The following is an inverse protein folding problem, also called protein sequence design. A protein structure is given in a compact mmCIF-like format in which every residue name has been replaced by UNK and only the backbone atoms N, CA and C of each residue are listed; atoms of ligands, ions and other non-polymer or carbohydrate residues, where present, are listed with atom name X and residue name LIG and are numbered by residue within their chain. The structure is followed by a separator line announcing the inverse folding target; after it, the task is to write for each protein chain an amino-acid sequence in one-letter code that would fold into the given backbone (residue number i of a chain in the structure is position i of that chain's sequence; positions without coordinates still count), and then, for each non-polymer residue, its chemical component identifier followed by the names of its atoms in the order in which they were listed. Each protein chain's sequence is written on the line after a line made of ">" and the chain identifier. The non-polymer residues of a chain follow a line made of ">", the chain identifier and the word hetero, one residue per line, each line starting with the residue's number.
data_IF_462433429350
#
_entry.id   IF_462433429350
#
_cell.length_a   1.000
_cell.length_b   1.000
_cell.length_c   1.000
_cell.angle_alpha   90.00
_cell.angle_beta   90.00
_cell.angle_gamma   90.00
#
_symmetry.space_group_name_H-M   'P 1'
#
loop_
_entity.id
_entity.type
_entity.pdbx_description
1 polymer ?
#
# COMPACT_ATOMS: atom_id res chain seq x y z
N UNK A 1 -22.07 40.43 14.42
CA UNK A 1 -21.54 41.79 15.31
C UNK A 1 -19.92 40.89 15.02
N UNK A 2 -19.25 41.67 14.11
CA UNK A 2 -17.82 40.96 14.15
C UNK A 2 -17.00 41.00 15.80
N UNK A 3 -16.29 40.08 16.37
CA UNK A 3 -15.77 40.07 17.32
C UNK A 3 -14.73 41.64 17.52
N UNK A 4 -14.83 41.90 19.23
CA UNK A 4 -14.10 43.45 19.20
C UNK A 4 -12.87 43.26 19.42
N UNK A 5 -12.06 42.18 19.35
CA UNK A 5 -10.50 42.25 18.99
C UNK A 5 -9.90 41.21 18.57
N UNK A 6 -8.59 41.71 17.21
CA UNK A 6 -8.07 40.59 16.67
C UNK A 6 -6.85 39.72 17.49
N UNK A 7 -7.15 39.03 18.68
CA UNK A 7 -6.36 37.98 19.09
C UNK A 7 -6.68 36.76 18.39
N UNK A 8 -5.09 35.79 18.48
CA UNK A 8 -5.64 34.69 18.01
C UNK A 8 -6.49 33.79 19.28
N UNK A 9 -7.53 32.74 18.81
CA UNK A 9 -7.98 32.05 20.47
C UNK A 9 -7.45 30.74 19.86
N UNK A 10 -7.00 29.72 20.93
CA UNK A 10 -7.50 28.51 20.75
C UNK A 10 -8.63 27.87 20.89
N UNK A 11 -9.41 27.33 20.16
CA UNK A 11 -10.44 26.46 19.96
C UNK A 11 -10.37 24.76 20.47
N UNK A 12 -10.61 24.35 20.90
CA UNK A 12 -10.76 22.47 20.80
C UNK A 12 -12.39 21.96 20.25
N UNK A 13 -12.39 21.44 18.73
CA UNK A 13 -13.38 20.62 18.61
C UNK A 13 -12.82 19.24 18.61
N UNK A 14 -13.64 18.54 18.62
CA UNK A 14 -13.71 17.17 18.57
C UNK A 14 -14.47 16.50 17.81
N UNK A 15 -14.64 16.10 16.30
CA UNK A 15 -15.40 15.45 15.61
C UNK A 15 -14.47 13.75 15.33
N UNK A 16 -15.76 12.77 15.56
CA UNK A 16 -15.28 11.46 14.92
C UNK A 16 -15.92 11.10 13.84
N UNK A 17 -15.16 10.23 13.09
CA UNK A 17 -15.99 9.58 11.81
C UNK A 17 -15.03 8.18 12.24
N UNK A 18 -16.19 7.17 11.66
CA UNK A 18 -15.88 5.99 11.79
C UNK A 18 -15.46 5.52 9.82
N UNK A 19 -14.33 5.41 8.99
CA UNK A 19 -14.24 5.07 7.81
C UNK A 19 -14.59 3.17 7.74
N UNK A 20 -15.62 3.12 7.21
CA UNK A 20 -15.90 1.72 6.86
C UNK A 20 -15.29 0.46 5.81
N UNK A 21 -14.68 1.24 5.01
CA UNK A 21 -13.85 0.58 4.23
C UNK A 21 -12.57 0.78 3.50
N UNK A 22 -11.48 -0.04 3.65
CA UNK A 22 -10.23 -0.22 3.21
C UNK A 22 -10.46 0.75 1.97
N UNK A 23 -9.68 2.07 1.99
CA UNK A 23 -9.39 2.90 1.01
C UNK A 23 -7.94 3.92 1.42
N UNK A 24 -7.61 4.63 0.22
CA UNK A 24 -7.49 6.37 0.88
C UNK A 24 -8.56 6.85 0.83
N UNK A 25 -8.37 8.27 2.15
CA UNK A 25 -9.90 9.16 1.92
C UNK A 25 -8.68 10.63 2.65
N UNK A 26 -9.24 11.46 2.09
CA UNK A 26 -8.79 12.78 2.80
C UNK A 26 -9.67 13.59 3.84
N UNK A 27 -9.18 13.99 4.87
CA UNK A 27 -10.11 14.61 5.82
C UNK A 27 -9.20 16.12 6.04
N UNK A 28 -10.25 16.98 6.14
CA UNK A 28 -9.87 18.07 5.57
C UNK A 28 -10.97 19.14 7.09
N UNK A 29 -9.90 19.97 7.74
CA UNK A 29 -10.24 20.95 8.58
C UNK A 29 -10.81 22.34 8.07
N UNK A 30 -11.88 23.09 8.47
CA UNK A 30 -11.58 24.43 7.67
C UNK A 30 -12.50 25.32 8.80
N UNK A 31 -11.29 26.15 9.11
CA UNK A 31 -11.69 27.67 9.99
C UNK A 31 -12.48 28.22 9.17
N UNK A 32 -13.98 29.09 9.93
CA UNK A 32 -13.76 30.67 9.22
C UNK A 32 -14.32 31.15 10.73
N UNK A 33 -14.06 32.66 10.16
CA UNK A 33 -13.87 33.91 10.78
C UNK A 33 -15.32 34.33 11.09
N UNK A 34 -15.63 35.22 11.78
CA UNK A 34 -17.23 36.08 11.93
C UNK A 34 -16.63 37.09 11.05
N UNK A 35 -15.54 37.51 10.85
CA UNK A 35 -15.43 38.55 9.95
C UNK A 35 -15.24 38.25 7.81
N UNK A 36 -15.53 36.89 7.97
CA UNK A 36 -15.22 36.10 6.67
C UNK A 36 -13.97 35.47 6.14
N UNK A 37 -13.05 35.84 7.24
CA UNK A 37 -11.62 34.95 7.16
C UNK A 37 -11.36 33.49 7.19
N UNK A 38 -10.94 33.12 6.36
CA UNK A 38 -11.06 31.48 6.37
C UNK A 38 -9.52 31.12 6.41
N UNK A 39 -9.58 29.60 6.75
CA UNK A 39 -8.31 29.18 6.91
C UNK A 39 -8.47 27.09 6.92
N UNK A 40 -7.94 26.60 5.87
CA UNK A 40 -8.33 25.23 5.84
C UNK A 40 -6.46 24.13 5.72
N UNK A 41 -6.84 23.14 6.28
CA UNK A 41 -5.97 21.59 6.46
C UNK A 41 -6.29 20.85 6.09
N UNK A 42 -5.35 20.32 5.07
CA UNK A 42 -6.00 18.33 5.11
C UNK A 42 -5.30 17.38 5.37
N UNK A 43 -5.79 16.46 5.77
CA UNK A 43 -4.49 15.20 6.05
C UNK A 43 -4.78 13.99 5.37
N UNK A 44 -3.91 12.94 4.40
CA UNK A 44 -4.63 11.68 3.70
C UNK A 44 -4.98 10.39 5.15
N UNK A 45 -5.75 9.86 5.28
CA UNK A 45 -6.27 9.00 5.51
C UNK A 45 -6.21 7.49 5.08
N UNK A 46 -5.32 6.48 5.14
CA UNK A 46 -5.25 5.04 4.69
C UNK A 46 -5.79 4.57 5.75
N UNK A 47 -6.60 3.56 4.89
CA UNK A 47 -7.67 2.15 5.92
C UNK A 47 -7.07 1.38 5.26
N UNK A 48 -6.71 0.30 5.83
CA UNK A 48 -6.34 -1.25 5.46
C UNK A 48 -7.40 -2.10 5.89
N UNK A 49 -7.78 -3.21 5.35
CA UNK A 49 -7.92 -3.97 5.51
C UNK A 49 -7.87 -4.98 6.49
N UNK A 50 -8.97 -6.31 7.23
CA UNK A 50 -8.90 -6.86 8.22
C UNK A 50 -8.49 -8.48 8.11
N UNK A 51 -7.97 -8.67 7.28
CA UNK A 51 -7.77 -10.11 6.80
C UNK A 51 -6.02 -10.10 7.64
N UNK A 52 -6.23 -11.39 8.57
CA UNK A 52 -5.22 -12.10 8.96
C UNK A 52 -4.16 -12.94 8.53
N UNK A 53 -4.65 -13.81 6.91
CA UNK A 53 -3.75 -14.55 6.42
C UNK A 53 -2.81 -13.34 5.08
N UNK A 54 -1.66 -13.76 5.18
CA UNK A 54 -1.31 -13.31 4.07
C UNK A 54 -1.54 -14.26 3.06
N UNK A 55 -1.43 -13.92 1.74
CA UNK A 55 -1.55 -14.45 0.57
C UNK A 55 -0.65 -14.44 -0.42
N UNK A 56 0.09 -15.62 -1.34
CA UNK A 56 1.19 -15.38 -2.15
C UNK A 56 1.00 -14.62 -3.62
N UNK A 57 1.64 -14.51 -4.32
CA UNK A 57 1.42 -13.48 -5.63
C UNK A 57 0.86 -14.58 -6.43
N UNK A 58 0.53 -15.77 -6.68
CA UNK A 58 -0.63 -16.93 -7.41
C UNK A 58 -1.97 -16.20 -7.40
N UNK A 59 -2.46 -15.93 -5.78
CA UNK A 59 -3.39 -15.86 -5.23
C UNK A 59 -4.37 -14.13 -5.66
N UNK A 60 -3.18 -13.36 -5.40
CA UNK A 60 -3.10 -11.68 -6.24
C UNK A 60 -3.68 -12.27 -7.65
N UNK A 61 -2.99 -12.43 -8.62
CA UNK A 61 -2.58 -12.88 -9.54
C UNK A 61 -3.60 -13.55 -10.06
N UNK A 62 -4.47 -14.53 -9.15
CA UNK A 62 -5.75 -15.23 -9.44
C UNK A 62 -6.85 -14.32 -9.87
N UNK A 63 -7.25 -13.26 -8.32
CA UNK A 63 -8.36 -12.21 -7.87
C UNK A 63 -8.11 -11.48 -9.29
N UNK A 64 -6.78 -10.40 -9.27
CA UNK A 64 -6.72 -9.61 -10.46
C UNK A 64 -7.55 -10.32 -12.29
N UNK A 65 -6.65 -11.89 -12.30
CA UNK A 65 -7.37 -12.25 -13.54
C UNK A 65 -8.44 -12.02 -13.66
N UNK A 66 -9.58 -12.35 -12.44
CA UNK A 66 -11.02 -13.12 -12.55
C UNK A 66 -11.52 -11.46 -13.00
N UNK A 67 -11.48 -10.72 -12.37
CA UNK A 67 -11.91 -9.60 -12.60
C UNK A 67 -11.48 -8.34 -13.95
N UNK A 68 -10.46 -8.76 -14.73
CA UNK A 68 -9.99 -8.18 -16.20
C UNK A 68 -10.57 -9.26 -17.18
N UNK A 69 -10.34 -10.71 -17.17
CA UNK A 69 -10.94 -11.95 -17.84
C UNK A 69 -11.68 -12.75 -17.69
N UNK A 70 -12.63 -12.88 -16.62
CA UNK A 70 -13.34 -13.41 -15.96
C UNK A 70 -13.00 -14.91 -15.70
N UNK A 71 -11.79 -15.27 -15.46
CA UNK A 71 -11.12 -16.40 -15.85
C UNK A 71 -10.68 -16.85 -14.29
N UNK A 72 -11.05 -17.53 -13.56
CA UNK A 72 -11.28 -18.33 -12.45
C UNK A 72 -12.10 -18.74 -11.34
N UNK A 73 -11.81 -18.71 -10.13
CA UNK A 73 -12.85 -18.72 -9.05
C UNK A 73 -12.91 -17.39 -8.63
N UNK A 74 -14.65 -16.75 -8.67
CA UNK A 74 -14.42 -15.76 -7.86
C UNK A 74 -14.44 -15.91 -6.70
N UNK A 75 -13.21 -14.45 -6.23
CA UNK A 75 -12.87 -14.11 -4.87
C UNK A 75 -13.47 -13.53 -4.04
N UNK A 76 -13.20 -13.64 -2.64
CA UNK A 76 -13.94 -13.01 -1.74
C UNK A 76 -13.51 -11.44 -2.25
N UNK A 77 -12.65 -11.22 -2.11
CA UNK A 77 -12.15 -9.56 -2.27
C UNK A 77 -13.23 -8.81 -3.17
N UNK A 78 -14.17 -8.03 -3.29
CA UNK A 78 -14.71 -7.29 -4.56
C UNK A 78 -14.10 -6.59 -5.34
N UNK A 79 -14.17 -6.25 -6.40
CA UNK A 79 -13.91 -5.24 -7.56
C UNK A 79 -13.43 -3.80 -7.02
N UNK A 80 -14.54 -3.77 -6.09
CA UNK A 80 -14.18 -2.16 -5.42
C UNK A 80 -13.21 -1.73 -4.41
N UNK A 81 -13.22 -3.16 -3.53
CA UNK A 81 -12.25 -3.30 -2.16
C UNK A 81 -10.82 -3.10 -3.17
N UNK A 82 -10.86 -3.97 -4.03
CA UNK A 82 -9.48 -4.04 -4.32
C UNK A 82 -8.87 -3.16 -5.81
N UNK A 83 -9.58 -2.52 -5.75
CA UNK A 83 -9.67 -1.06 -6.90
C UNK A 83 -8.95 -0.15 -5.44
N UNK A 84 -9.77 -0.09 -4.16
CA UNK A 84 -9.08 0.29 -3.29
C UNK A 84 -7.17 0.12 -2.64
N UNK A 85 -7.26 -1.24 -2.51
CA UNK A 85 -5.88 -1.50 -2.36
C UNK A 85 -5.12 -1.61 -3.39
N UNK A 86 -4.94 -1.34 -4.65
CA UNK A 86 -4.53 -0.73 -5.45
C UNK A 86 -4.32 0.92 -5.39
N UNK A 87 -5.01 1.47 -5.16
CA UNK A 87 -4.62 3.33 -4.66
C UNK A 87 -3.86 2.91 -3.34
N UNK A 88 -4.24 2.66 -2.63
CA UNK A 88 -3.38 2.62 -1.46
C UNK A 88 -1.61 1.81 -1.68
N UNK A 89 -1.45 1.16 -2.48
CA UNK A 89 -0.26 0.73 -3.02
C UNK A 89 -0.23 1.81 -3.92
N UNK A 90 -0.57 2.47 -4.54
CA UNK A 90 0.01 3.87 -5.52
C UNK A 90 0.67 4.41 -4.23
N UNK A 91 -0.13 5.14 -3.32
CA UNK A 91 0.14 5.75 -2.34
C UNK A 91 0.77 5.52 -1.14
N UNK A 92 1.81 4.47 -1.52
CA UNK A 92 2.78 3.74 -0.39
C UNK A 92 3.93 3.26 -0.80
N UNK A 93 3.48 3.03 -2.03
CA UNK A 93 5.02 2.63 -3.10
C UNK A 93 5.82 3.48 -3.62
N UNK A 94 6.93 3.56 -3.79
CA UNK A 94 7.85 3.97 -4.99
C UNK A 94 8.21 3.77 -6.00
N UNK A 95 7.50 2.35 -6.24
CA UNK A 95 8.01 1.39 -6.98
C UNK A 95 7.12 1.35 -8.28
N UNK A 96 5.36 1.54 -7.73
CA UNK A 96 4.23 1.18 -8.19
C UNK A 96 3.23 2.19 -8.20
N UNK A 97 2.87 3.04 -9.43
CA UNK A 97 2.62 4.13 -10.22
C UNK A 97 3.60 5.17 -10.63
N UNK A 98 5.17 4.63 -11.18
CA UNK A 98 5.98 5.18 -11.93
C UNK A 98 6.60 4.75 -12.47
N UNK A 99 7.32 3.48 -11.46
CA UNK A 99 8.52 2.72 -12.50
C UNK A 99 7.86 1.43 -13.02
N UNK A 100 6.92 1.17 -12.26
CA UNK A 100 6.13 -0.12 -12.95
C UNK A 100 4.91 0.23 -12.48
N UNK A 101 4.00 0.04 -13.65
CA UNK A 101 2.18 1.13 -13.28
C UNK A 101 1.40 -0.59 -12.62
N UNK A 102 0.60 -0.15 -11.30
CA UNK A 102 -0.18 -0.92 -10.80
C UNK A 102 -1.33 -0.10 -10.94
N UNK A 103 -2.03 0.85 -11.25
CA UNK A 103 -2.90 1.85 -11.34
C UNK A 103 -3.84 0.85 -11.39
N UNK A 104 -4.33 -0.10 -12.62
CA UNK A 104 -5.50 -0.76 -12.96
C UNK A 104 -5.29 -2.20 -12.69
N UNK A 105 -6.51 -3.02 -13.21
CA UNK A 105 -6.65 -4.30 -12.95
C UNK A 105 -5.67 -4.95 -13.41
N UNK A 106 -5.86 -4.50 -14.97
CA UNK A 106 -4.75 -5.24 -15.97
C UNK A 106 -3.60 -4.94 -15.72
N UNK A 107 -3.07 -3.28 -15.61
CA UNK A 107 -1.40 -3.20 -15.02
C UNK A 107 -1.09 -3.84 -14.03
N UNK A 108 -1.91 -4.32 -12.78
CA UNK A 108 -1.30 -4.61 -11.61
C UNK A 108 -1.33 -6.33 -11.91
N UNK A 109 -2.34 -7.13 -12.92
CA UNK A 109 -2.07 -8.24 -13.66
C UNK A 109 -0.77 -8.61 -14.82
N UNK A 110 -0.54 -7.66 -15.28
CA UNK A 110 0.42 -7.67 -15.93
C UNK A 110 1.71 -8.41 -15.81
N UNK A 111 2.25 -7.51 -14.06
CA UNK A 111 3.53 -7.16 -12.98
C UNK A 111 3.03 -9.07 -12.45
N UNK A 112 2.34 -9.56 -12.22
CA UNK A 112 1.85 -11.36 -11.93
C UNK A 112 2.77 -11.94 -13.04
N UNK A 113 2.00 -11.31 -14.44
CA UNK A 113 2.56 -12.42 -15.71
C UNK A 113 4.38 -12.54 -15.56
N UNK A 114 4.41 -13.55 -15.22
CA UNK A 114 6.05 -14.19 -15.14
C UNK A 114 6.36 -14.64 -16.63
N UNK A 115 5.06 -14.90 -17.49
CA UNK A 115 5.74 -15.47 -18.71
C UNK A 115 6.25 -14.44 -19.60
N UNK A 116 7.42 -14.58 -19.92
CA UNK A 116 8.39 -13.68 -20.99
C UNK A 116 9.34 -12.38 -20.20
N UNK A 117 8.94 -12.39 -18.53
CA UNK A 117 9.98 -11.72 -18.14
C UNK A 117 11.62 -12.31 -18.10
N UNK A 118 12.17 -11.23 -18.06
CA UNK A 118 13.65 -12.45 -18.39
C UNK A 118 14.73 -11.09 -17.03
N UNK A 119 13.90 -10.54 -17.04
CA UNK A 119 14.73 -9.09 -15.71
C UNK A 119 14.76 -9.42 -14.07
N UNK A 120 15.38 -9.84 -13.56
CA UNK A 120 15.71 -9.78 -12.10
C UNK A 120 14.40 -8.80 -11.58
N UNK A 121 14.16 -7.32 -11.95
CA UNK A 121 13.49 -6.65 -11.47
C UNK A 121 12.41 -7.00 -11.50
N UNK A 122 11.36 -7.80 -12.95
CA UNK A 122 10.39 -7.90 -13.12
C UNK A 122 10.04 -8.72 -12.10
N UNK A 123 10.30 -10.10 -11.98
CA UNK A 123 10.34 -11.01 -10.78
C UNK A 123 10.26 -10.69 -9.46
N UNK A 124 10.83 -10.12 -9.04
CA UNK A 124 11.19 -9.18 -7.43
C UNK A 124 9.51 -8.51 -7.64
N UNK A 125 9.68 -7.59 -8.61
CA UNK A 125 8.56 -6.59 -8.60
C UNK A 125 6.70 -7.87 -8.44
N UNK A 126 6.81 -8.83 -8.82
CA UNK A 126 5.74 -9.94 -8.27
C UNK A 126 5.77 -9.95 -6.32
N UNK A 127 7.02 -10.18 -5.89
CA UNK A 127 6.44 -10.56 -4.88
C UNK A 127 6.58 -9.46 -3.90
N UNK A 128 7.02 -7.84 -4.33
CA UNK A 128 6.96 -6.76 -3.58
C UNK A 128 5.25 -6.21 -3.93
N UNK A 129 4.41 -6.40 -4.98
CA UNK A 129 3.27 -6.25 -5.57
C UNK A 129 2.57 -7.07 -4.31
N UNK A 130 2.80 -8.69 -4.12
CA UNK A 130 2.25 -8.96 -3.37
C UNK A 130 1.90 -8.98 -2.05
N UNK A 131 3.15 -8.29 -1.65
CA UNK A 131 3.65 -8.08 -0.33
C UNK A 131 2.50 -6.34 0.43
N UNK A 132 2.55 -5.59 -0.93
CA UNK A 132 1.64 -4.21 -0.75
C UNK A 132 0.23 -4.97 -0.68
N UNK A 133 -0.04 -5.92 -1.57
CA UNK A 133 -1.48 -6.15 -1.50
C UNK A 133 -1.63 -6.62 -0.23
N UNK A 134 -0.95 -7.32 0.17
CA UNK A 134 -1.14 -8.28 1.48
C UNK A 134 -1.48 -7.09 2.51
N UNK A 135 -0.58 -5.98 2.77
CA UNK A 135 -0.90 -4.90 3.79
C UNK A 135 -1.72 -4.04 3.36
N UNK A 136 -2.36 -3.84 2.42
CA UNK A 136 -3.61 -3.00 2.21
C UNK A 136 -4.75 -4.06 2.44
N UNK A 137 -4.64 -5.11 2.24
CA UNK A 137 -5.94 -6.16 3.10
C UNK A 137 -5.43 -6.51 4.26
N UNK A 138 -4.50 -5.50 4.87
CA UNK A 138 -4.61 -6.07 6.60
C UNK A 138 -3.85 -7.46 7.31
N UNK A 139 -3.39 -7.74 6.62
CA UNK A 139 -2.45 -8.97 6.89
C UNK A 139 -1.27 -8.39 7.35
N UNK A 140 -0.72 -7.69 6.65
CA UNK A 140 0.58 -6.90 7.09
C UNK A 140 0.03 -5.24 7.44
N UNK A 141 0.49 -5.02 9.38
CA UNK A 141 0.72 -3.98 9.85
C UNK A 141 1.62 -3.20 9.82
N UNK A 142 1.48 -1.64 9.25
CA UNK A 142 2.54 -0.60 9.39
C UNK A 142 3.75 -1.04 10.32
N UNK A 143 3.14 -1.07 11.85
CA UNK A 143 4.40 -1.10 13.08
C UNK A 143 4.60 -2.72 13.12
N UNK A 144 4.08 -3.57 12.38
CA UNK A 144 4.82 -5.08 12.82
C UNK A 144 6.33 -5.02 12.47
N UNK A 145 7.12 -6.35 12.92
CA UNK A 145 8.60 -6.36 12.69
C UNK A 145 8.31 -7.87 11.77
N UNK A 146 8.78 -7.39 10.64
CA UNK A 146 9.44 -8.70 9.55
C UNK A 146 10.99 -8.96 9.76
N UNK A 147 11.23 -9.90 9.38
CA UNK A 147 12.30 -10.96 9.57
C UNK A 147 13.42 -10.11 8.37
N UNK A 148 14.20 -9.30 8.59
CA UNK A 148 14.87 -8.95 6.93
C UNK A 148 16.25 -9.87 6.78
N UNK A 149 16.77 -10.53 7.78
CA UNK A 149 17.93 -10.94 7.77
C UNK A 149 17.95 -12.66 7.58
N UNK A 150 16.91 -13.30 7.70
CA UNK A 150 16.55 -14.80 7.28
C UNK A 150 16.35 -15.27 8.24
N UNK A 151 16.78 -14.92 9.59
CA UNK A 151 16.73 -15.49 10.84
C UNK A 151 15.79 -16.55 11.84
N UNK A 152 14.68 -15.92 10.92
CA UNK A 152 13.17 -16.46 11.36
C UNK A 152 12.30 -15.37 12.27
N UNK A 153 13.37 -14.67 12.80
CA UNK A 153 12.87 -13.66 14.37
C UNK A 153 12.56 -12.14 13.35
N UNK A 154 11.48 -11.68 13.54
CA UNK A 154 10.93 -10.19 13.41
C UNK A 154 11.89 -8.93 13.96
N UNK A 155 12.63 -8.22 13.13
CA UNK A 155 14.00 -7.35 13.67
C UNK A 155 13.36 -6.20 12.58
N UNK A 156 12.75 -5.76 11.63
CA UNK A 156 12.82 -4.19 11.69
C UNK A 156 11.29 -4.14 11.10
N UNK A 157 10.80 -2.87 11.86
CA UNK A 157 9.39 -2.29 11.33
C UNK A 157 9.49 -2.62 9.43
N UNK A 158 8.06 -3.39 9.58
CA UNK A 158 7.27 -3.40 8.06
C UNK A 158 7.55 -2.70 7.01
N UNK A 159 7.36 -0.98 7.31
CA UNK A 159 7.22 -0.05 6.35
C UNK A 159 8.36 0.59 6.47
N UNK A 160 9.57 0.31 7.06
CA UNK A 160 10.70 1.26 7.06
C UNK A 160 11.87 -0.15 6.02
N UNK A 161 11.36 -1.34 6.42
CA UNK A 161 12.09 -2.46 5.50
C UNK A 161 11.66 -2.49 4.16
N UNK A 162 10.21 -2.35 3.72
CA UNK A 162 9.88 -2.06 2.30
C UNK A 162 10.57 -0.58 1.62
N UNK A 163 10.73 0.12 2.56
CA UNK A 163 11.20 1.62 2.07
C UNK A 163 12.48 1.17 2.09
N UNK A 164 13.65 0.54 2.41
CA UNK A 164 14.49 0.21 2.02
C UNK A 164 14.53 -0.68 1.28
N UNK A 165 14.07 -1.57 1.11
CA UNK A 165 14.01 -2.54 -0.02
C UNK A 165 13.85 -1.36 -1.41
N UNK A 166 12.63 -0.96 -1.13
CA UNK A 166 12.32 -0.15 -2.61
C UNK A 166 13.39 0.90 -2.85
N UNK A 167 13.79 1.22 -2.42
CA UNK A 167 15.38 2.00 -2.23
C UNK A 167 16.03 1.20 -3.46
N UNK A 168 16.85 -0.11 -2.42
CA UNK A 168 17.40 -1.15 -3.49
C UNK A 168 16.80 -1.12 -4.72
N UNK A 169 16.00 -1.41 -4.75
CA UNK A 169 14.78 -1.74 -6.83
C UNK A 169 14.71 -0.88 -6.98
N UNK A 170 14.96 0.51 -6.70
CA UNK A 170 14.98 1.59 -7.98
C UNK A 170 16.34 2.50 -8.20
N UNK A 171 16.95 1.74 -7.77
CA UNK A 171 18.56 1.91 -7.80
C UNK A 171 19.49 0.96 -8.92
N UNK A 172 19.69 2.16 -10.19
CA UNK A 172 20.48 1.57 -11.25
C UNK A 172 21.32 0.35 -10.57
N UNK A 173 22.25 0.48 -9.34
CA UNK A 173 23.51 0.11 -9.09
C UNK A 173 23.13 -1.26 -8.85
N UNK A 174 21.63 -1.92 -8.02
CA UNK A 174 21.31 -2.79 -7.80
C UNK A 174 21.27 -3.92 -8.72
N UNK A 175 22.61 -4.85 -8.07
CA UNK A 175 22.92 -6.36 -8.91
C UNK A 175 21.68 -7.27 -8.65
N UNK A 176 21.34 -8.28 -10.27
CA UNK A 176 20.94 -9.22 -10.41
C UNK A 176 21.06 -10.20 -8.85
N UNK A 177 21.87 -10.35 -8.03
CA UNK A 177 22.09 -11.25 -6.75
C UNK A 177 21.49 -10.66 -5.36
N UNK A 178 21.75 -9.26 -5.54
CA UNK A 178 20.98 -8.60 -4.81
C UNK A 178 19.31 -8.82 -4.45
N UNK A 179 18.89 -8.48 -6.15
CA UNK A 179 17.90 -8.14 -5.98
C UNK A 179 16.96 -9.55 -6.05
N UNK A 180 17.75 -10.75 -5.92
CA UNK A 180 17.43 -12.13 -5.71
C UNK A 180 17.51 -12.60 -4.33
N UNK A 181 18.29 -11.71 -3.54
CA UNK A 181 18.00 -11.93 -1.91
C UNK A 181 16.87 -11.13 -1.20
N UNK A 182 16.59 -10.19 -1.97
CA UNK A 182 15.70 -8.91 -1.34
C UNK A 182 14.74 -9.61 -1.97
N UNK A 183 14.19 -10.36 -2.87
CA UNK A 183 12.98 -11.09 -3.61
C UNK A 183 13.01 -12.39 -2.70
N UNK A 184 13.59 -12.81 -2.39
CA UNK A 184 13.66 -14.39 -1.18
C UNK A 184 12.97 -13.41 0.44
N UNK A 185 13.63 -11.94 0.98
CA UNK A 185 13.10 -11.85 1.91
C UNK A 185 11.90 -11.31 1.83
N UNK A 186 11.19 -10.78 0.41
CA UNK A 186 9.64 -10.24 0.14
C UNK A 186 8.80 -12.02 0.16
N UNK A 187 9.56 -12.69 -0.30
CA UNK A 187 8.81 -13.81 -0.27
C UNK A 187 8.29 -14.56 1.04
N UNK A 188 9.25 -14.60 1.85
CA UNK A 188 9.34 -15.51 3.54
C UNK A 188 7.77 -14.16 4.24
N UNK A 189 7.70 -13.07 4.20
CA UNK A 189 6.88 -12.14 4.34
C UNK A 189 5.65 -12.82 4.10
N UNK A 190 5.32 -12.90 3.01
CA UNK A 190 3.71 -13.72 2.23
C UNK A 190 3.90 -15.28 2.30
N UNK A 191 4.93 -16.26 3.26
CA UNK A 191 4.72 -17.56 3.22
C UNK A 191 4.68 -17.80 4.59
N UNK A 192 4.39 -16.72 5.38
CA UNK A 192 4.61 -17.08 6.77
C UNK A 192 3.56 -16.11 7.35
N UNK A 193 2.64 -17.32 7.86
CA UNK A 193 1.33 -16.98 9.13
C UNK A 193 0.15 -17.76 8.90
#
# INVERSE_FOLDING_TARGET
>A
MPSPSIQARDFLSNVAHVFGNACTFESSLTATDDDAGTASQAAAVIILGNATQNEGHGYWKNVLRYYTSGKGCKPAVTADRLACYLKIVSSMSRVFNEANDASTFQLAESIFDTSGKKEMKEIFDVQLLAVWLNFANGALDWKELVDTNGDKTPDTIFVDAVATIETKRLDPNTGRSQLEQLKSTLESWTSIK
#
